data_IF_844936970895
#
_entry.id   IF_844936970895
#
_cell.length_a   1.000
_cell.length_b   1.000
_cell.length_c   1.000
_cell.angle_alpha   90.00
_cell.angle_beta   90.00
_cell.angle_gamma   90.00
#
_symmetry.space_group_name_H-M   'P 1'
#
loop_
_entity.id
_entity.type
_entity.pdbx_description
1 polymer ?
#
# COMPACT_ATOMS: atom_id res chain seq x y z
N UNK A 1 -19.05 -25.03 11.57
CA UNK A 1 -17.89 -25.01 11.68
C UNK A 1 -17.16 -24.32 10.32
N UNK A 2 -17.67 -25.31 9.11
CA UNK A 2 -17.19 -24.66 7.93
C UNK A 2 -17.35 -23.24 7.73
N UNK A 3 -18.25 -22.46 7.77
CA UNK A 3 -18.80 -21.38 7.54
C UNK A 3 -18.24 -20.36 8.18
N UNK A 4 -18.13 -20.71 9.88
CA UNK A 4 -16.94 -19.96 10.40
C UNK A 4 -15.66 -20.01 10.07
N UNK A 5 -15.33 -20.95 9.82
CA UNK A 5 -13.95 -21.05 9.22
C UNK A 5 -13.73 -20.04 8.35
N UNK A 6 -14.75 -20.31 7.12
CA UNK A 6 -14.58 -19.43 5.58
C UNK A 6 -14.58 -17.69 6.29
N UNK A 7 -15.30 -17.26 7.35
CA UNK A 7 -14.96 -16.33 7.90
C UNK A 7 -13.70 -15.88 8.34
N UNK A 8 -13.05 -16.73 9.07
CA UNK A 8 -12.34 -16.61 9.99
C UNK A 8 -11.26 -16.34 9.03
N UNK A 9 -11.43 -16.90 8.07
CA UNK A 9 -10.11 -16.85 6.62
C UNK A 9 -10.38 -15.62 5.89
N UNK A 10 -11.48 -15.27 5.68
CA UNK A 10 -11.49 -13.76 4.80
C UNK A 10 -11.58 -12.43 5.92
N UNK A 11 -11.25 -12.60 7.32
CA UNK A 11 -10.96 -11.60 7.62
C UNK A 11 -9.65 -11.37 7.96
N UNK A 12 -8.88 -12.52 8.20
CA UNK A 12 -7.78 -12.80 8.08
C UNK A 12 -7.02 -12.30 6.91
N UNK A 13 -7.18 -12.48 5.80
CA UNK A 13 -7.24 -11.92 4.65
C UNK A 13 -7.47 -10.45 4.44
N UNK A 14 -8.29 -9.70 4.71
CA UNK A 14 -8.60 -8.31 4.86
C UNK A 14 -7.32 -7.46 5.92
N UNK A 15 -7.35 -8.46 6.93
CA UNK A 15 -5.99 -7.76 8.19
C UNK A 15 -4.68 -7.53 7.59
N UNK A 16 -4.38 -8.89 6.72
CA UNK A 16 -3.07 -9.17 6.35
C UNK A 16 -2.86 -7.93 5.09
N UNK A 17 -4.05 -7.73 4.52
CA UNK A 17 -3.78 -6.57 3.49
C UNK A 17 -3.68 -5.27 3.70
N UNK A 18 -4.13 -5.01 5.01
CA UNK A 18 -4.37 -3.54 6.02
C UNK A 18 -3.26 -3.31 6.27
N UNK A 19 -2.13 -4.39 7.21
CA UNK A 19 -1.13 -4.39 7.78
C UNK A 19 -0.12 -4.39 6.56
N UNK A 20 -0.24 -4.86 5.08
CA UNK A 20 0.18 -4.69 3.83
C UNK A 20 0.58 -3.71 3.37
N UNK A 21 -0.42 -2.41 3.20
CA UNK A 21 -0.48 -1.12 2.68
C UNK A 21 0.01 -0.22 3.63
N UNK A 22 -0.02 -0.26 5.14
CA UNK A 22 0.35 0.60 6.42
C UNK A 22 1.98 0.55 6.31
N UNK A 23 2.65 -0.68 5.89
CA UNK A 23 4.03 -1.17 5.87
C UNK A 23 5.12 -0.59 4.62
N UNK A 24 3.87 -1.20 3.87
CA UNK A 24 4.66 -0.10 2.08
C UNK A 24 4.66 1.22 2.16
N UNK A 25 3.56 2.05 2.88
CA UNK A 25 3.11 3.62 2.78
C UNK A 25 4.94 4.05 3.97
N UNK A 26 5.04 3.13 5.18
CA UNK A 26 6.00 3.42 5.59
C UNK A 26 7.57 2.95 4.98
N UNK A 27 7.64 2.20 4.59
CA UNK A 27 8.79 1.77 3.86
C UNK A 27 8.96 2.99 2.90
N UNK A 28 8.22 3.84 2.35
CA UNK A 28 8.56 4.52 0.89
C UNK A 28 9.27 5.73 1.77
N UNK A 29 8.93 6.41 3.39
CA UNK A 29 9.82 7.12 3.94
C UNK A 29 11.00 7.06 4.66
N UNK A 30 11.12 5.43 4.40
CA UNK A 30 12.54 5.09 5.00
C UNK A 30 13.23 5.39 4.22
N UNK A 31 13.07 4.68 2.75
CA UNK A 31 13.85 4.58 1.80
C UNK A 31 13.80 6.55 1.12
N UNK A 32 13.04 7.45 1.51
CA UNK A 32 13.76 8.96 1.51
C UNK A 32 14.48 9.57 2.11
N UNK A 33 14.39 8.73 3.27
CA UNK A 33 15.21 8.89 4.72
C UNK A 33 16.71 8.45 4.33
N UNK A 34 16.58 7.35 4.16
CA UNK A 34 17.87 6.04 3.88
C UNK A 34 18.95 7.47 2.58
N UNK A 35 18.09 7.56 1.49
CA UNK A 35 18.92 8.47 0.30
C UNK A 35 19.20 9.55 0.81
N UNK A 36 18.36 10.28 1.56
CA UNK A 36 18.68 11.43 2.11
C UNK A 36 20.64 11.51 2.95
N UNK A 37 19.95 10.57 4.34
CA UNK A 37 21.37 10.46 4.51
C UNK A 37 22.65 10.44 3.99
N UNK A 38 22.70 9.19 3.39
CA UNK A 38 23.84 8.72 2.14
C UNK A 38 24.39 9.97 1.20
N UNK A 39 23.23 10.82 0.64
CA UNK A 39 23.49 12.23 0.24
C UNK A 39 23.85 13.43 1.24
N UNK A 40 24.12 12.97 2.38
CA UNK A 40 24.48 14.16 3.63
C UNK A 40 23.57 15.39 3.47
N UNK A 41 22.22 15.21 3.14
CA UNK A 41 21.08 15.74 2.72
C UNK A 41 20.46 15.03 4.01
N UNK A 42 19.25 15.94 5.11
CA UNK A 42 18.15 15.35 5.94
C UNK A 42 17.18 15.15 4.75
N UNK A 43 16.73 14.11 4.84
CA UNK A 43 15.01 13.43 4.43
C UNK A 43 14.22 14.54 4.39
N UNK A 44 13.00 13.98 4.50
CA UNK A 44 11.82 14.75 4.56
C UNK A 44 11.17 15.12 5.83
N UNK A 45 11.68 16.22 6.54
CA UNK A 45 11.66 16.38 8.03
C UNK A 45 10.55 17.86 8.37
N UNK A 46 9.41 18.43 7.04
CA UNK A 46 8.53 19.37 7.36
C UNK A 46 7.33 19.29 7.96
N UNK A 47 6.78 17.78 7.44
CA UNK A 47 5.56 17.46 7.68
C UNK A 47 5.44 16.87 8.88
N UNK A 48 5.29 17.92 10.05
CA UNK A 48 4.99 17.25 11.01
C UNK A 48 6.55 16.53 12.15
N UNK A 49 6.31 15.79 13.23
CA UNK A 49 7.34 15.07 13.51
C UNK A 49 8.10 14.19 12.54
N UNK A 50 9.25 14.80 12.66
CA UNK A 50 10.47 13.85 11.74
C UNK A 50 9.81 13.35 10.34
N UNK A 51 8.65 13.57 10.12
CA UNK A 51 7.98 13.41 8.96
C UNK A 51 6.60 12.43 8.65
N UNK A 52 6.68 12.21 9.89
CA UNK A 52 6.00 10.63 10.09
C UNK A 52 4.54 10.87 9.49
N UNK A 53 3.47 11.91 9.52
CA UNK A 53 2.24 11.94 8.44
C UNK A 53 2.55 12.06 7.13
N UNK A 54 3.98 12.31 6.20
CA UNK A 54 4.32 12.22 5.49
C UNK A 54 3.48 11.26 4.10
N UNK A 55 3.26 9.91 4.48
CA UNK A 55 2.44 8.87 3.65
C UNK A 55 1.05 9.70 3.57
N UNK A 56 0.47 9.85 4.65
CA UNK A 56 -0.91 10.77 4.71
C UNK A 56 -1.24 11.38 3.51
N UNK A 57 -0.59 12.30 3.88
CA UNK A 57 -0.22 14.27 2.73
C UNK A 57 -0.15 13.47 1.45
N UNK A 58 0.55 12.32 1.21
CA UNK A 58 1.08 11.78 -0.51
C UNK A 58 -0.21 11.43 -0.60
N UNK A 59 -1.12 10.63 -0.06
CA UNK A 59 -2.70 9.85 -0.31
C UNK A 59 -3.59 10.81 -0.65
N UNK A 60 -3.11 11.82 0.34
CA UNK A 60 -4.42 13.02 0.46
C UNK A 60 -4.39 13.76 -0.92
N UNK A 61 -3.13 14.15 -1.74
CA UNK A 61 -2.80 14.69 -2.79
C UNK A 61 -2.94 13.86 -3.85
N UNK A 62 -2.81 12.66 -3.93
CA UNK A 62 -3.34 11.79 -4.95
C UNK A 62 -4.47 11.49 -5.33
N UNK A 63 -5.34 11.66 -4.32
CA UNK A 63 -6.92 12.01 -3.90
C UNK A 63 -7.25 13.09 -4.70
N UNK A 64 -7.07 13.96 -4.49
CA UNK A 64 -7.24 15.48 -4.67
C UNK A 64 -6.63 15.61 -6.29
N UNK A 65 -5.60 15.04 -7.08
CA UNK A 65 -5.40 14.83 -8.26
C UNK A 65 -5.78 14.63 -9.65
N UNK A 66 -6.39 16.05 -10.47
CA UNK A 66 -6.90 15.15 -11.69
C UNK A 66 -7.08 14.27 -12.32
N UNK A 67 -7.45 13.32 -12.60
CA UNK A 67 -7.44 12.01 -13.14
C UNK A 67 -7.60 12.72 -14.79
N UNK A 68 -6.04 12.21 -15.53
CA UNK A 68 -6.19 12.16 -17.01
C UNK A 68 -6.39 11.38 -17.78
N UNK A 69 -7.63 12.25 -18.61
CA UNK A 69 -7.53 11.09 -19.47
C UNK A 69 -7.22 10.99 -20.91
N UNK A 70 -6.23 9.52 -21.07
CA UNK A 70 -5.96 9.63 -22.47
C UNK A 70 -6.47 10.05 -23.25
N UNK A 71 -6.02 10.51 -24.35
CA UNK A 71 -7.37 10.88 -25.97
C UNK A 71 -6.29 10.03 -27.18
N UNK A 72 -5.92 9.68 -27.10
CA UNK A 72 -4.96 8.86 -27.86
C UNK A 72 -4.63 7.45 -27.60
N UNK A 73 -5.30 6.83 -26.40
CA UNK A 73 -5.12 5.20 -26.29
C UNK A 73 -6.65 5.10 -25.46
N UNK A 74 -6.64 3.52 -25.50
CA UNK A 74 -7.41 2.88 -24.91
C UNK A 74 -7.91 2.97 -23.18
N UNK A 75 -8.91 4.02 -23.37
CA UNK A 75 -9.42 4.27 -21.67
C UNK A 75 -9.58 2.78 -21.14
N UNK A 76 -9.58 1.74 -21.52
CA UNK A 76 -10.39 0.70 -20.62
C UNK A 76 -8.98 -0.30 -20.51
N UNK A 77 -8.14 -0.40 -21.55
CA UNK A 77 -7.20 -0.62 -20.87
C UNK A 77 -6.26 -0.53 -19.45
N UNK A 78 -5.98 0.86 -20.47
CA UNK A 78 -5.34 2.17 -19.14
C UNK A 78 -6.04 2.22 -17.70
N UNK A 79 -7.28 2.14 -17.43
CA UNK A 79 -7.88 2.00 -16.32
C UNK A 79 -7.60 0.94 -15.54
N UNK A 80 -8.24 -0.52 -16.61
CA UNK A 80 -8.18 -1.66 -15.27
C UNK A 80 -6.22 -2.11 -15.85
N UNK A 81 -5.43 -1.89 -15.86
CA UNK A 81 -4.16 -2.27 -16.16
C UNK A 81 -3.58 -2.08 -14.17
N UNK A 82 -3.55 -0.69 -13.82
CA UNK A 82 -3.26 -0.18 -12.20
C UNK A 82 -4.05 -1.44 -11.24
N UNK A 83 -5.21 -1.26 -12.10
CA UNK A 83 -6.23 -2.26 -11.07
C UNK A 83 -5.92 -3.70 -10.83
N UNK A 84 -5.26 -4.30 -11.85
CA UNK A 84 -4.79 -5.62 -12.08
C UNK A 84 -3.49 -5.81 -11.21
N UNK A 85 -2.89 -5.08 -12.04
CA UNK A 85 -1.61 -5.07 -11.09
C UNK A 85 -1.06 -4.96 -9.43
N UNK A 86 -2.15 -4.18 -9.23
CA UNK A 86 -2.18 -4.43 -7.39
C UNK A 86 -2.86 -5.39 -7.03
N UNK A 87 -4.02 -5.80 -7.41
CA UNK A 87 -4.38 -6.71 -7.26
C UNK A 87 -3.47 -8.17 -7.29
N UNK A 88 -2.88 -8.42 -8.01
CA UNK A 88 -1.77 -9.77 -8.33
C UNK A 88 -0.48 -9.18 -7.25
N UNK A 89 -0.40 -8.29 -6.76
CA UNK A 89 0.60 -8.26 -6.29
C UNK A 89 0.56 -8.87 -4.41
N UNK A 90 -1.07 -8.22 -4.07
CA UNK A 90 -1.65 -8.35 -2.97
C UNK A 90 -1.89 -9.72 -2.90
N UNK A 91 -2.01 -10.39 -3.72
CA UNK A 91 -2.42 -11.89 -3.73
C UNK A 91 -1.22 -12.86 -3.58
N UNK A 92 0.43 -11.76 -4.17
CA UNK A 92 1.49 -13.45 -3.51
C UNK A 92 1.57 -12.86 -2.49
N UNK A 93 1.14 -11.86 -1.22
CA UNK A 93 1.18 -11.88 -0.04
C UNK A 93 0.67 -13.18 0.86
N UNK A 94 -0.70 -13.51 0.47
CA UNK A 94 -1.31 -14.47 1.18
C UNK A 94 -0.61 -15.83 0.94
N UNK A 95 0.97 -16.08 -0.01
CA UNK A 95 1.77 -17.36 -0.09
C UNK A 95 2.47 -17.41 0.98
N UNK A 96 3.00 -16.47 1.70
CA UNK A 96 3.66 -16.63 2.88
C UNK A 96 3.31 -17.15 4.69
N UNK A 97 3.83 -18.23 4.66
CA UNK A 97 3.54 -18.77 6.18
C UNK A 97 3.81 -17.53 7.49
N UNK A 98 2.85 -16.93 7.87
CA UNK A 98 2.71 -16.22 9.54
C UNK A 98 1.56 -16.96 10.06
N UNK A 99 1.94 -16.84 11.54
CA UNK A 99 1.25 -17.29 12.41
C UNK A 99 0.27 -16.58 13.11
N UNK A 100 -1.08 -17.07 12.75
CA UNK A 100 -2.54 -16.48 13.20
C UNK A 100 -2.99 -17.21 14.08
N UNK A 101 -3.53 -16.75 15.31
CA UNK A 101 -4.15 -17.35 16.29
C UNK A 101 -5.53 -17.33 15.93
N UNK A 102 -6.18 -16.61 14.78
CA UNK A 102 -7.18 -16.25 14.30
C UNK A 102 -8.02 -17.86 13.36
N UNK A 103 -7.21 -18.53 12.59
CA UNK A 103 -7.89 -19.85 12.53
C UNK A 103 -7.48 -20.91 13.50
N UNK A 104 -9.07 -21.54 14.27
CA UNK A 104 -8.44 -22.66 15.03
C UNK A 104 -8.68 -23.69 14.26
#
# INVERSE_FOLDING_TARGET
MMLYDLFMFSLNFVLLIICVLISVAFLTLLERKVLGYIQIRKGPNKVGFVGIPQPLSDAIKLICKEQPIPIMSNYLLYYFSPVFSLMISLFVWSIFPYLTYMCS
#
